data_IF_393774144543
#
_entry.id   IF_393774144543
#
_cell.length_a   1.000
_cell.length_b   1.000
_cell.length_c   1.000
_cell.angle_alpha   90.00
_cell.angle_beta   90.00
_cell.angle_gamma   90.00
#
_symmetry.space_group_name_H-M   'P 1'
#
loop_
_entity.id
_entity.type
_entity.pdbx_description
1 polymer ?
#
# COMPACT_ATOMS: atom_id res chain seq x y z
N UNK A 1 66.53 5.90 27.38
CA UNK A 1 65.16 6.82 27.32
C UNK A 1 63.94 6.02 27.22
N UNK A 2 63.10 6.16 28.45
CA UNK A 2 61.57 5.11 28.70
C UNK A 2 60.19 5.70 27.21
N UNK A 3 60.62 4.84 26.53
CA UNK A 3 59.49 5.10 25.27
C UNK A 3 58.14 4.46 25.93
N UNK A 4 57.37 6.05 26.53
CA UNK A 4 56.09 6.23 27.17
C UNK A 4 55.22 5.38 25.66
N UNK A 5 53.86 4.71 26.08
CA UNK A 5 53.29 4.02 24.89
C UNK A 5 52.01 5.15 24.26
N UNK A 6 53.26 6.15 23.23
CA UNK A 6 52.49 6.74 22.67
C UNK A 6 51.66 6.10 20.96
N UNK A 7 51.03 6.01 20.57
CA UNK A 7 50.67 5.01 19.64
C UNK A 7 51.39 5.87 18.23
N UNK A 8 52.52 6.66 18.09
CA UNK A 8 53.00 6.98 17.42
C UNK A 8 52.79 7.72 15.55
N UNK A 9 51.68 8.57 16.06
CA UNK A 9 50.33 8.88 15.17
C UNK A 9 49.89 10.17 16.29
N UNK A 10 50.36 11.17 15.01
CA UNK A 10 49.96 12.91 15.34
C UNK A 10 48.95 13.61 14.36
N UNK A 11 47.95 13.52 14.39
CA UNK A 11 47.16 14.48 13.21
C UNK A 11 47.00 15.58 13.35
N UNK A 12 47.51 16.80 12.33
CA UNK A 12 46.86 17.97 12.09
C UNK A 12 45.63 18.35 11.10
N UNK A 13 45.24 19.26 11.38
CA UNK A 13 43.93 20.08 10.09
C UNK A 13 44.29 20.96 9.68
N UNK A 14 44.80 20.72 8.20
CA UNK A 14 45.41 22.02 7.50
C UNK A 14 44.26 23.28 7.43
N UNK A 15 45.36 24.33 7.40
CA UNK A 15 44.76 25.75 7.34
C UNK A 15 45.22 26.33 5.96
N UNK A 16 45.77 25.86 5.27
CA UNK A 16 46.45 26.69 3.72
C UNK A 16 47.54 27.60 4.37
N UNK A 17 47.95 27.98 5.60
CA UNK A 17 49.04 29.10 6.09
C UNK A 17 49.93 28.17 7.03
N UNK A 18 49.79 26.94 8.06
CA UNK A 18 50.87 26.59 8.69
C UNK A 18 51.28 25.04 7.78
N UNK A 19 52.81 25.42 8.00
CA UNK A 19 53.76 24.46 7.45
C UNK A 19 54.38 23.82 8.20
N UNK A 20 55.04 23.55 9.07
CA UNK A 20 55.61 23.13 10.26
C UNK A 20 54.54 22.30 11.15
N UNK A 21 54.55 20.94 11.59
CA UNK A 21 54.06 19.96 12.15
C UNK A 21 55.18 19.28 13.09
N UNK A 22 54.73 19.45 14.80
CA UNK A 22 55.70 18.97 14.93
C UNK A 22 54.99 17.12 15.72
N UNK A 23 56.29 16.47 16.39
CA UNK A 23 56.32 15.05 15.92
C UNK A 23 56.56 14.63 17.57
N UNK A 24 55.44 14.62 18.17
CA UNK A 24 55.34 14.50 19.80
C UNK A 24 55.90 12.99 20.23
N UNK A 25 56.31 11.79 19.46
CA UNK A 25 57.15 10.67 19.65
C UNK A 25 58.58 10.97 18.79
N UNK A 26 59.50 9.40 19.71
CA UNK A 26 60.75 9.13 19.27
C UNK A 26 61.08 8.83 17.45
N UNK A 27 61.79 8.97 16.87
CA UNK A 27 62.23 8.19 15.63
C UNK A 27 63.43 8.24 15.39
N UNK A 28 64.17 7.43 14.48
CA UNK A 28 65.38 7.22 14.36
C UNK A 28 65.83 8.62 13.03
N UNK A 29 65.12 7.98 11.99
CA UNK A 29 65.57 8.58 10.51
C UNK A 29 64.25 9.07 10.09
N UNK A 30 64.34 9.96 9.08
CA UNK A 30 63.17 10.91 8.70
C UNK A 30 62.44 9.83 7.79
N UNK A 31 63.42 8.65 6.91
CA UNK A 31 61.92 7.97 6.21
C UNK A 31 61.92 6.95 7.04
N UNK A 32 61.64 6.54 8.28
CA UNK A 32 61.12 6.30 9.57
C UNK A 32 59.46 7.03 9.96
N UNK A 33 59.06 8.04 9.02
CA UNK A 33 58.19 8.73 9.17
C UNK A 33 57.34 8.34 7.74
N UNK A 34 56.03 8.20 8.30
CA UNK A 34 54.94 8.73 6.73
C UNK A 34 54.21 9.81 7.15
N UNK A 35 53.44 10.31 6.13
CA UNK A 35 52.61 11.19 6.00
C UNK A 35 51.26 11.06 5.14
N UNK A 36 50.51 10.71 5.58
CA UNK A 36 49.01 10.78 5.21
C UNK A 36 48.18 11.77 4.66
N UNK A 37 47.96 12.27 3.76
CA UNK A 37 46.60 13.36 3.79
C UNK A 37 45.69 12.66 3.81
N UNK A 38 44.33 13.11 4.53
CA UNK A 38 43.07 12.82 4.01
C UNK A 38 41.85 13.99 3.59
N UNK A 39 41.06 13.74 2.92
CA UNK A 39 40.64 14.73 2.41
C UNK A 39 39.32 14.35 3.31
N UNK A 40 39.09 15.66 4.32
CA UNK A 40 37.64 15.36 4.88
C UNK A 40 36.44 15.47 4.37
N UNK A 41 36.10 15.55 2.89
CA UNK A 41 35.19 15.02 2.94
C UNK A 41 34.58 13.80 1.92
N UNK A 42 35.87 13.36 1.34
CA UNK A 42 35.58 12.09 0.69
C UNK A 42 36.29 11.34 1.16
N UNK A 43 36.53 11.36 2.66
CA UNK A 43 37.60 10.38 3.23
C UNK A 43 38.74 9.43 2.51
N UNK A 44 39.10 9.65 1.23
CA UNK A 44 40.56 9.39 0.48
C UNK A 44 41.32 9.72 0.96
N UNK A 45 42.40 8.64 1.27
CA UNK A 45 43.68 8.87 1.61
C UNK A 45 44.63 8.94 0.66
N UNK A 46 45.83 9.82 0.76
CA UNK A 46 46.98 9.82 -0.47
C UNK A 46 48.46 9.82 0.66
N UNK A 47 49.18 9.17 0.15
CA UNK A 47 50.72 8.81 0.87
C UNK A 47 51.66 10.34 -0.07
N UNK A 48 52.16 11.00 1.11
CA UNK A 48 52.99 12.17 1.03
C UNK A 48 54.46 11.67 0.54
N UNK A 49 55.07 12.36 -0.34
CA UNK A 49 56.75 11.63 -0.69
C UNK A 49 57.27 12.54 0.02
N UNK A 50 58.39 11.95 1.08
CA UNK A 50 59.28 12.23 1.64
C UNK A 50 60.31 12.74 0.57
N UNK A 51 60.80 14.73 0.67
CA UNK A 51 61.89 15.48 0.13
C UNK A 51 60.83 16.17 -1.09
N UNK A 52 59.42 15.53 -1.88
CA UNK A 52 58.84 16.17 -2.70
C UNK A 52 57.50 16.91 -1.72
N UNK A 53 56.92 16.61 -1.16
CA UNK A 53 55.84 17.31 -0.32
C UNK A 53 56.01 17.60 1.21
N UNK A 54 56.76 16.90 1.88
CA UNK A 54 57.65 17.19 2.89
C UNK A 54 58.98 16.84 3.34
N UNK A 55 59.69 18.01 4.42
CA UNK A 55 61.13 17.36 4.53
C UNK A 55 60.33 17.09 6.55
N UNK A 56 61.76 16.41 6.99
CA UNK A 56 61.58 16.26 8.38
C UNK A 56 63.01 16.52 8.98
N UNK A 57 63.17 17.51 10.12
CA UNK A 57 64.20 17.68 10.60
C UNK A 57 63.73 17.30 12.43
N UNK A 58 65.47 16.64 13.08
CA UNK A 58 65.56 15.90 14.16
C UNK A 58 65.27 14.83 13.91
N UNK A 59 65.00 13.94 15.07
CA UNK A 59 64.82 12.24 14.85
C UNK A 59 66.70 11.70 15.34
N UNK A 60 67.17 11.04 15.24
CA UNK A 60 68.47 9.96 16.09
C UNK A 60 67.76 9.33 17.74
N UNK A 61 66.60 9.39 17.58
CA UNK A 61 66.13 9.05 18.86
C UNK A 61 65.40 9.80 19.65
N UNK A 62 65.17 11.15 19.39
CA UNK A 62 64.34 12.06 19.68
C UNK A 62 62.85 12.50 18.80
N UNK A 63 62.59 13.48 19.62
CA UNK A 63 61.29 14.18 18.24
C UNK A 63 61.64 14.70 17.28
N UNK A 64 60.77 15.82 16.46
CA UNK A 64 61.20 16.21 15.51
C UNK A 64 60.01 16.93 15.13
N UNK A 65 60.26 17.41 14.06
CA UNK A 65 59.04 18.16 13.06
C UNK A 65 59.26 18.00 11.67
N UNK A 66 57.70 17.58 11.08
CA UNK A 66 57.58 17.62 9.61
C UNK A 66 57.10 18.57 8.98
N UNK A 67 57.86 19.24 7.41
CA UNK A 67 57.62 20.38 7.45
C UNK A 67 57.26 20.54 5.72
N UNK A 68 56.01 21.01 6.00
CA UNK A 68 55.48 20.53 4.37
C UNK A 68 55.72 21.41 3.52
N UNK A 69 56.37 21.20 2.58
CA UNK A 69 56.53 22.09 0.45
C UNK A 69 55.36 23.06 0.56
N UNK A 70 54.40 22.54 1.15
CA UNK A 70 53.23 23.08 0.51
C UNK A 70 52.10 23.27 1.64
N UNK A 71 51.36 24.53 2.38
CA UNK A 71 50.75 24.22 3.38
C UNK A 71 49.37 23.53 3.19
N UNK A 72 48.76 22.21 3.60
CA UNK A 72 47.49 21.80 3.78
C UNK A 72 46.61 22.94 3.55
N UNK A 73 45.54 22.70 2.93
CA UNK A 73 44.37 23.15 3.08
C UNK A 73 43.22 23.29 4.24
N UNK A 74 42.32 24.05 4.36
CA UNK A 74 41.56 22.94 5.53
C UNK A 74 40.42 22.48 4.81
N UNK A 75 40.70 21.09 3.85
CA UNK A 75 39.64 20.47 3.52
C UNK A 75 40.37 19.30 3.70
N UNK A 76 41.63 19.27 4.16
CA UNK A 76 42.48 17.98 4.35
C UNK A 76 43.22 18.25 5.80
N UNK A 77 43.28 16.93 6.04
CA UNK A 77 43.96 16.41 7.38
C UNK A 77 45.46 15.52 6.95
N UNK A 78 46.54 15.63 8.03
CA UNK A 78 47.35 15.43 7.57
C UNK A 78 47.55 14.28 8.62
N UNK A 79 48.24 12.92 8.87
CA UNK A 79 48.14 12.23 9.51
C UNK A 79 49.59 11.46 9.46
N UNK A 80 50.49 11.96 10.22
CA UNK A 80 51.74 11.81 10.24
C UNK A 80 52.45 10.57 11.47
N UNK A 81 52.38 9.39 11.03
CA UNK A 81 52.47 8.18 11.74
C UNK A 81 54.43 7.52 11.74
N UNK A 82 54.62 6.95 12.24
CA UNK A 82 55.52 5.80 12.89
C UNK A 82 55.57 4.58 10.82
N UNK A 83 56.76 4.42 10.99
CA UNK A 83 56.67 3.36 9.49
C UNK A 83 58.50 3.18 9.81
N UNK A 84 58.69 2.32 10.46
CA UNK A 84 59.86 1.84 10.53
C UNK A 84 60.35 0.70 10.01
N UNK A 85 61.03 0.52 9.39
CA UNK A 85 61.61 -0.78 8.21
C UNK A 85 61.83 -1.81 9.59
N UNK A 86 61.39 -2.82 9.15
CA UNK A 86 61.59 -4.42 9.56
C UNK A 86 62.78 -4.83 9.03
N UNK A 87 64.26 -3.71 8.99
CA UNK A 87 65.20 -4.87 8.41
C UNK A 87 66.46 -4.57 10.20
N UNK A 88 67.10 -5.50 9.86
CA UNK A 88 68.39 -5.28 10.85
C UNK A 88 69.31 -5.36 10.10
N UNK A 89 70.35 -3.93 9.92
CA UNK A 89 71.45 -3.41 9.18
C UNK A 89 72.40 -3.90 9.97
N UNK A 90 72.49 -3.36 11.25
CA UNK A 90 73.66 -4.02 12.48
C UNK A 90 74.19 -5.20 12.36
N UNK A 91 75.81 -5.28 12.14
CA UNK A 91 76.64 -6.97 11.63
C UNK A 91 77.29 -6.48 13.22
N UNK A 92 77.30 -7.50 14.08
CA UNK A 92 78.16 -7.55 15.12
C UNK A 92 79.19 -8.09 14.91
N UNK A 93 80.43 -8.07 14.65
CA UNK A 93 81.79 -8.38 14.76
C UNK A 93 81.99 -9.65 15.80
N UNK A 94 82.38 -10.30 15.95
CA UNK A 94 82.58 -11.57 16.60
C UNK A 94 83.52 -11.16 18.09
N UNK A 95 84.77 -10.35 17.59
CA UNK A 95 85.89 -10.05 18.12
C UNK A 95 86.13 -8.28 18.14
N UNK A 96 85.56 -7.51 18.90
CA UNK A 96 85.83 -6.20 19.48
C UNK A 96 84.62 -5.67 20.13
N UNK A 97 85.24 -4.29 20.60
CA UNK A 97 83.90 -3.58 21.88
C UNK A 97 82.87 -3.33 21.30
N UNK A 98 81.63 -3.83 22.45
CA UNK A 98 80.18 -3.62 21.64
C UNK A 98 79.76 -2.17 21.87
N UNK A 99 79.54 -1.72 20.64
CA UNK A 99 79.51 -0.23 21.06
C UNK A 99 77.58 -0.34 21.78
N UNK A 100 77.59 0.07 22.67
CA UNK A 100 76.23 0.10 23.66
C UNK A 100 75.47 1.40 23.04
N UNK A 101 76.23 2.20 22.86
CA UNK A 101 75.25 3.26 21.46
C UNK A 101 75.01 2.70 20.51
N UNK A 102 75.29 1.68 19.93
CA UNK A 102 74.32 0.74 18.78
C UNK A 102 73.83 0.00 18.58
N UNK A 103 73.74 -0.36 20.27
CA UNK A 103 72.91 -1.89 20.54
C UNK A 103 71.26 -0.83 21.38
N UNK A 104 71.82 -0.07 21.96
CA UNK A 104 70.61 0.65 22.17
C UNK A 104 69.28 1.28 20.97
N UNK A 105 70.54 1.92 20.01
CA UNK A 105 69.75 2.14 18.83
C UNK A 105 69.00 0.78 18.19
N UNK A 106 69.84 -0.10 18.32
CA UNK A 106 68.96 -1.36 17.27
C UNK A 106 68.19 -2.19 18.30
N UNK A 107 67.91 -1.89 19.57
CA UNK A 107 66.56 -2.23 20.89
C UNK A 107 65.55 -1.10 20.68
N UNK A 108 66.00 0.33 20.45
CA UNK A 108 64.82 1.16 20.06
C UNK A 108 64.58 1.19 18.65
N UNK A 109 65.04 0.92 17.87
CA UNK A 109 64.39 0.19 16.26
C UNK A 109 63.35 -0.79 16.55
N UNK A 110 63.48 -2.06 17.25
CA UNK A 110 62.82 -2.99 17.30
C UNK A 110 61.38 -2.67 18.55
N UNK A 111 61.22 -2.18 19.32
CA UNK A 111 60.61 -1.36 19.80
C UNK A 111 59.60 -0.28 19.35
N UNK A 112 60.05 0.28 18.51
CA UNK A 112 59.63 1.40 17.72
C UNK A 112 58.83 0.70 16.99
N UNK A 113 59.55 -0.52 15.87
CA UNK A 113 58.41 -1.72 14.82
C UNK A 113 57.26 -1.76 16.04
N UNK A 114 57.57 -2.30 16.82
CA UNK A 114 56.73 -3.63 17.66
C UNK A 114 55.46 -2.59 18.31
N UNK A 115 55.78 -1.65 18.61
CA UNK A 115 54.91 -0.50 18.49
C UNK A 115 53.79 -0.26 17.75
N UNK A 116 53.98 -0.43 16.33
CA UNK A 116 53.64 0.51 14.90
C UNK A 116 53.05 -1.09 14.86
N UNK A 117 53.69 -2.03 14.93
CA UNK A 117 52.54 -3.44 14.85
C UNK A 117 51.52 -3.97 15.40
N UNK A 118 51.76 -3.38 17.01
CA UNK A 118 50.72 -2.99 18.02
C UNK A 118 49.46 -2.52 17.45
N UNK A 119 49.60 -1.18 17.03
CA UNK A 119 49.02 -0.54 16.39
C UNK A 119 47.69 -1.10 15.19
N UNK A 120 48.57 -1.34 14.32
CA UNK A 120 48.25 -1.88 13.10
C UNK A 120 47.58 -2.92 13.17
N UNK A 121 48.10 -3.84 13.87
CA UNK A 121 47.18 -4.95 14.38
C UNK A 121 46.08 -4.76 15.61
N UNK A 122 45.30 -3.38 16.18
CA UNK A 122 44.75 -2.60 16.74
C UNK A 122 43.75 -2.60 15.75
N UNK A 123 44.09 -1.84 14.68
CA UNK A 123 43.32 -1.67 13.34
C UNK A 123 42.46 -2.86 12.29
N UNK A 124 42.65 -3.94 12.46
CA UNK A 124 42.57 -5.38 11.87
C UNK A 124 41.15 -5.67 12.40
N UNK A 125 40.53 -6.00 11.42
CA UNK A 125 39.27 -6.88 11.57
C UNK A 125 40.09 -8.13 12.07
N UNK A 126 39.50 -8.64 13.23
CA UNK A 126 40.04 -9.96 14.47
C UNK A 126 38.55 -10.87 14.25
N UNK A 127 39.20 -12.15 14.56
CA UNK A 127 38.24 -12.94 14.31
C UNK A 127 38.34 -14.15 15.86
N UNK A 128 37.67 -14.76 16.47
CA UNK A 128 37.58 -15.40 17.17
C UNK A 128 38.91 -16.20 17.41
N UNK A 129 39.75 -16.09 18.29
CA UNK A 129 40.53 -16.89 18.40
C UNK A 129 40.45 -18.77 18.40
N UNK A 130 39.17 -19.19 18.92
CA UNK A 130 38.71 -20.91 18.26
C UNK A 130 37.97 -20.28 17.10
N UNK A 131 38.08 -19.78 16.15
CA UNK A 131 38.00 -20.22 14.73
C UNK A 131 38.87 -21.18 14.47
N UNK A 132 37.85 -22.15 13.24
CA UNK A 132 38.32 -23.28 12.81
C UNK A 132 38.75 -22.74 10.93
N UNK A 133 38.13 -21.68 10.66
CA UNK A 133 38.42 -21.43 9.24
C UNK A 133 39.38 -21.96 8.55
N UNK A 134 39.15 -22.83 7.69
CA UNK A 134 40.72 -23.49 6.70
C UNK A 134 40.52 -23.13 5.67
N UNK A 135 40.06 -22.25 5.17
CA UNK A 135 39.71 -21.09 4.04
C UNK A 135 40.21 -19.62 4.37
N UNK A 136 40.94 -19.12 3.67
CA UNK A 136 41.06 -17.85 3.93
C UNK A 136 39.69 -16.72 4.33
N UNK A 137 39.97 -15.81 4.91
CA UNK A 137 38.89 -14.24 4.65
C UNK A 137 39.51 -13.58 3.62
N UNK A 138 38.91 -13.98 2.32
CA UNK A 138 39.22 -13.01 0.96
C UNK A 138 38.66 -11.73 0.80
N UNK A 139 38.84 -10.54 1.85
CA UNK A 139 37.65 -8.98 1.29
C UNK A 139 38.09 -9.45 -0.14
N UNK A 140 37.54 -9.65 -1.39
CA UNK A 140 37.21 -9.02 -2.64
C UNK A 140 36.72 -7.85 -2.80
N UNK A 141 37.63 -6.55 -3.13
CA UNK A 141 37.57 -5.20 -3.09
C UNK A 141 36.86 -5.80 -4.80
N UNK A 142 35.52 -5.21 -5.05
CA UNK A 142 35.04 -5.25 -6.63
C UNK A 142 35.83 -4.00 -6.74
N UNK A 143 36.89 -3.87 -8.04
CA UNK A 143 37.17 -2.64 -8.69
C UNK A 143 36.25 -1.65 -8.89
N UNK A 144 36.37 -0.23 -7.99
CA UNK A 144 36.19 0.87 -8.51
C UNK A 144 34.50 0.94 -7.71
N UNK A 145 34.13 0.08 -6.42
CA UNK A 145 32.56 0.83 -6.22
C UNK A 145 32.95 0.28 -4.49
N UNK A 146 32.51 1.37 -3.74
CA UNK A 146 32.85 1.52 -2.21
C UNK A 146 32.67 0.41 -1.48
N UNK A 147 33.34 0.21 -0.39
CA UNK A 147 33.18 -1.32 0.44
C UNK A 147 32.28 -1.44 1.06
N UNK A 148 31.30 -2.08 0.92
CA UNK A 148 30.35 -2.17 1.65
C UNK A 148 30.13 -3.44 2.15
N UNK A 149 30.37 -3.97 3.49
CA UNK A 149 30.22 -5.04 3.69
C UNK A 149 28.88 -6.19 3.02
N UNK A 150 29.46 -7.59 2.32
CA UNK A 150 28.74 -8.31 1.96
C UNK A 150 27.58 -8.70 3.36
N UNK A 151 26.11 -8.45 2.56
CA UNK A 151 25.40 -9.61 3.78
C UNK A 151 25.37 -10.95 3.60
N UNK A 152 25.34 -12.06 4.66
CA UNK A 152 25.50 -13.24 4.55
C UNK A 152 24.04 -13.54 5.21
N UNK A 153 23.82 -14.09 3.98
CA UNK A 153 22.48 -14.86 4.46
C UNK A 153 22.42 -16.00 5.61
N UNK A 154 22.16 -15.55 6.76
CA UNK A 154 22.10 -16.68 8.24
C UNK A 154 21.58 -17.91 7.80
N UNK A 155 20.87 -18.38 6.95
CA UNK A 155 20.32 -19.45 6.32
C UNK A 155 21.27 -20.44 5.47
N UNK A 156 21.28 -20.03 4.70
CA UNK A 156 22.46 -20.24 3.63
C UNK A 156 23.85 -20.05 3.56
N UNK A 157 24.32 -18.94 4.42
CA UNK A 157 25.82 -18.62 4.22
C UNK A 157 26.41 -18.55 3.32
N UNK A 158 25.48 -17.65 2.10
CA UNK A 158 25.98 -17.15 1.04
C UNK A 158 25.80 -15.45 1.17
N UNK A 159 27.11 -15.15 0.72
CA UNK A 159 27.08 -13.68 0.81
C UNK A 159 26.47 -12.94 -0.58
N UNK A 160 25.78 -12.26 -0.37
CA UNK A 160 25.14 -11.26 -1.37
C UNK A 160 25.71 -10.18 -1.19
N UNK A 161 26.40 -8.98 -2.48
CA UNK A 161 26.46 -7.99 -2.63
C UNK A 161 25.15 -6.78 -2.67
N UNK A 162 24.79 -6.15 -1.66
CA UNK A 162 23.50 -5.78 -2.22
C UNK A 162 24.36 -4.12 -2.71
N UNK A 163 23.68 -4.12 -4.04
CA UNK A 163 24.60 -2.86 -4.65
C UNK A 163 23.62 -1.53 -4.32
N UNK A 164 23.92 -0.73 -4.90
CA UNK A 164 23.12 0.46 -4.68
C UNK A 164 21.95 0.58 -5.69
N UNK A 165 21.96 -0.37 -6.75
CA UNK A 165 20.63 -0.91 -7.63
C UNK A 165 19.77 -1.49 -7.45
N UNK A 166 20.36 -2.51 -6.25
CA UNK A 166 19.26 -3.47 -5.19
C UNK A 166 18.12 -2.15 -4.16
N UNK A 167 19.04 -1.39 -3.56
CA UNK A 167 18.39 -0.88 -2.60
C UNK A 167 17.18 0.42 -3.54
N UNK A 168 17.70 0.72 -4.57
CA UNK A 168 16.58 1.56 -5.53
C UNK A 168 15.62 0.62 -6.04
N UNK A 169 15.69 -0.68 -6.69
CA UNK A 169 14.93 -1.63 -6.99
C UNK A 169 13.94 -1.58 -5.74
N UNK A 170 14.14 -1.61 -4.34
CA UNK A 170 13.50 -2.04 -3.44
C UNK A 170 12.74 -0.84 -2.97
N UNK A 171 13.07 0.60 -3.52
CA UNK A 171 12.75 1.75 -2.90
C UNK A 171 11.36 1.84 -3.58
N UNK A 172 11.81 1.60 -5.17
CA UNK A 172 10.56 1.52 -5.66
C UNK A 172 9.59 0.13 -5.88
N UNK A 173 10.38 -0.70 -5.52
CA UNK A 173 9.22 -1.50 -5.08
C UNK A 173 8.14 -1.22 -3.79
N UNK A 174 8.75 -0.42 -2.50
CA UNK A 174 7.81 0.42 -0.99
C UNK A 174 6.82 1.15 -1.73
N UNK A 175 7.47 1.83 -2.66
CA UNK A 175 6.57 3.01 -3.19
C UNK A 175 4.92 2.45 -4.38
N UNK A 176 5.65 1.57 -4.98
CA UNK A 176 4.77 0.60 -5.71
C UNK A 176 3.47 -0.20 -4.57
N UNK A 177 4.20 -0.38 -3.52
CA UNK A 177 3.23 -1.03 -2.25
C UNK A 177 2.46 0.16 -1.81
N UNK A 178 3.12 0.82 -1.82
CA UNK A 178 2.30 2.15 -0.70
C UNK A 178 1.20 2.79 -1.77
N UNK A 179 1.51 2.86 -2.65
CA UNK A 179 0.07 3.41 -3.94
C UNK A 179 -0.90 1.90 -4.12
N UNK A 180 -0.42 1.02 -4.25
CA UNK A 180 -1.47 -0.43 -4.21
C UNK A 180 -2.32 -0.14 -2.71
N UNK A 181 -1.48 0.18 -1.69
CA UNK A 181 -2.19 0.16 -0.03
C UNK A 181 -3.51 1.44 -0.01
N UNK A 182 -3.21 2.67 -0.55
CA UNK A 182 -4.06 3.74 -0.87
C UNK A 182 -5.26 3.41 -1.51
N UNK A 183 -5.10 3.15 -3.01
CA UNK A 183 -5.77 2.36 -3.61
C UNK A 183 -6.96 1.47 -2.82
N UNK A 184 -6.45 0.28 -2.33
CA UNK A 184 -7.11 -0.87 -1.66
C UNK A 184 -7.75 -0.05 -0.41
N UNK A 185 -7.23 1.05 0.26
CA UNK A 185 -8.26 1.99 1.39
C UNK A 185 -9.09 2.83 0.74
N UNK A 186 -8.75 3.18 -0.18
CA UNK A 186 -10.25 4.04 -1.34
C UNK A 186 -11.43 3.53 -1.50
N UNK A 187 -11.15 1.82 -1.75
CA UNK A 187 -12.07 1.28 -2.32
C UNK A 187 -12.63 0.03 -1.15
N UNK A 188 -11.76 0.06 0.13
CA UNK A 188 -11.95 -0.11 1.15
C UNK A 188 -13.28 0.69 2.13
N UNK A 189 -13.17 2.54 1.93
CA UNK A 189 -13.47 3.52 2.25
C UNK A 189 -15.29 3.16 2.08
N UNK A 190 -16.10 2.32 2.49
CA UNK A 190 -17.34 1.77 2.23
C UNK A 190 -18.34 2.73 2.06
N UNK A 191 -18.00 4.37 2.57
CA UNK A 191 -19.27 5.05 2.45
C UNK A 191 -20.14 4.94 0.87
N UNK A 192 -19.51 4.98 -0.09
CA UNK A 192 -20.12 5.71 -1.42
C UNK A 192 -20.92 4.13 -2.07
N UNK A 193 -19.88 2.99 -1.78
CA UNK A 193 -20.12 1.43 -2.13
C UNK A 193 -21.47 1.67 -1.42
N UNK A 194 -21.81 1.85 0.09
CA UNK A 194 -22.84 1.37 1.08
C UNK A 194 -24.18 1.99 0.69
N UNK A 195 -23.67 3.45 0.40
CA UNK A 195 -25.19 4.61 -0.16
C UNK A 195 -25.54 3.75 -1.34
N UNK A 196 -24.82 3.31 -2.33
CA UNK A 196 -25.59 2.85 -3.76
C UNK A 196 -25.94 1.57 -3.58
N UNK A 197 -25.94 0.88 -2.61
CA UNK A 197 -26.40 -0.26 -2.31
C UNK A 197 -27.43 -0.40 -1.29
N UNK A 198 -27.48 0.80 -0.76
CA UNK A 198 -28.91 1.06 0.64
C UNK A 198 -29.66 1.47 -0.40
N UNK A 199 -29.48 2.59 -1.15
CA UNK A 199 -30.62 2.82 -2.45
C UNK A 199 -31.24 1.74 -3.24
N UNK A 200 -30.63 1.06 -3.69
CA UNK A 200 -30.90 -0.31 -4.66
C UNK A 200 -31.50 -1.10 -4.11
N UNK A 201 -31.38 -1.58 -2.08
CA UNK A 201 -32.01 -2.10 -1.50
C UNK A 201 -33.51 -1.41 -1.52
N UNK A 202 -33.03 -0.38 -1.27
CA UNK A 202 -34.71 0.78 -0.68
C UNK A 202 -35.58 0.42 -2.18
N UNK A 203 -35.30 0.45 -3.81
CA UNK A 203 -35.89 0.66 -4.73
C UNK A 203 -36.11 -0.96 -5.09
N UNK A 204 -35.66 -1.76 -4.52
CA UNK A 204 -35.85 -3.31 -4.54
C UNK A 204 -37.49 -3.58 -3.60
N UNK A 205 -37.35 -2.90 -2.10
CA UNK A 205 -38.14 -2.78 -1.48
C UNK A 205 -39.93 -1.99 -2.08
N UNK A 206 -39.22 -1.26 -2.61
CA UNK A 206 -40.49 -0.30 -3.01
C UNK A 206 -41.11 -0.94 -4.44
N UNK A 207 -40.30 -1.78 -5.03
CA UNK A 207 -40.67 -2.52 -6.43
C UNK A 207 -41.62 -3.57 -5.75
N UNK A 208 -40.91 -4.33 -4.81
CA UNK A 208 -41.81 -5.28 -4.52
C UNK A 208 -43.31 -4.73 -3.27
N UNK A 209 -43.40 -3.86 -3.04
CA UNK A 209 -44.24 -3.60 -2.57
C UNK A 209 -45.59 -3.17 -3.52
N UNK A 210 -45.20 -2.84 -5.00
CA UNK A 210 -46.29 -2.28 -6.29
C UNK A 210 -46.94 -4.08 -6.47
N UNK A 211 -46.35 -4.98 -6.12
CA UNK A 211 -47.16 -6.48 -6.44
C UNK A 211 -48.49 -6.63 -5.77
N UNK A 212 -48.43 -6.58 -4.95
CA UNK A 212 -49.94 -6.80 -4.20
C UNK A 212 -50.89 -6.08 -4.72
N UNK A 213 -50.63 -4.18 -4.95
CA UNK A 213 -51.40 -3.39 -5.94
C UNK A 213 -51.66 -3.89 -7.01
N UNK A 214 -50.95 -4.68 -7.74
CA UNK A 214 -51.53 -4.91 -9.19
C UNK A 214 -52.23 -5.87 -8.93
N UNK A 215 -52.60 -7.20 -8.00
CA UNK A 215 -53.30 -7.86 -8.00
C UNK A 215 -54.63 -7.35 -7.19
N UNK A 216 -54.62 -6.19 -6.21
CA UNK A 216 -55.70 -5.13 -6.46
C UNK A 216 -56.52 -4.73 -7.61
N UNK A 217 -55.93 -4.56 -8.73
CA UNK A 217 -56.30 -3.68 -10.08
C UNK A 217 -56.79 -4.25 -10.97
N UNK A 218 -56.19 -5.98 -10.78
CA UNK A 218 -57.14 -7.35 -11.40
C UNK A 218 -57.83 -7.51 -10.94
N UNK A 219 -58.44 -7.48 -9.64
CA UNK A 219 -59.61 -7.39 -8.69
C UNK A 219 -60.85 -6.21 -9.18
N UNK A 220 -60.14 -5.16 -9.56
CA UNK A 220 -60.83 -4.03 -9.89
C UNK A 220 -61.44 -4.23 -11.12
N UNK A 221 -60.78 -4.71 -12.15
CA UNK A 221 -61.13 -5.19 -13.38
C UNK A 221 -62.52 -5.79 -13.44
N UNK A 222 -62.12 -7.07 -12.46
CA UNK A 222 -63.08 -8.05 -12.32
C UNK A 222 -64.76 -7.29 -11.54
N UNK A 223 -64.78 -6.20 -10.90
CA UNK A 223 -65.61 -6.02 -10.32
C UNK A 223 -66.06 -5.01 -11.35
N UNK A 224 -65.58 -4.35 -11.99
CA UNK A 224 -65.79 -3.77 -13.38
C UNK A 224 -67.15 -4.06 -14.20
N UNK A 225 -66.53 -5.89 -14.75
CA UNK A 225 -67.43 -6.45 -15.71
C UNK A 225 -68.73 -6.75 -14.46
N UNK A 226 -68.22 -6.91 -13.74
CA UNK A 226 -69.73 -7.33 -12.77
C UNK A 226 -70.78 -6.51 -12.02
N UNK A 227 -70.22 -5.05 -12.55
CA UNK A 227 -70.97 -3.39 -12.55
C UNK A 227 -71.98 -3.73 -13.88
N UNK A 228 -71.06 -4.01 -14.86
CA UNK A 228 -71.81 -4.26 -16.44
C UNK A 228 -72.62 -5.01 -16.30
N UNK A 229 -72.71 -6.36 -16.08
CA UNK A 229 -73.62 -7.44 -15.90
C UNK A 229 -75.13 -6.55 -14.92
N UNK A 230 -74.58 -6.06 -13.92
CA UNK A 230 -76.03 -5.69 -12.93
C UNK A 230 -76.55 -4.55 -13.94
N UNK A 231 -76.03 -3.84 -14.19
CA UNK A 231 -76.34 -3.18 -15.48
C UNK A 231 -77.13 -3.63 -16.34
N UNK A 232 -77.22 -4.35 -16.99
CA UNK A 232 -77.59 -5.47 -18.09
C UNK A 232 -79.18 -5.92 -17.18
N UNK A 233 -78.80 -6.38 -16.19
CA UNK A 233 -79.99 -6.92 -15.12
C UNK A 233 -81.30 -5.99 -15.00
N UNK A 234 -80.51 -4.40 -15.11
CA UNK A 234 -81.61 -3.53 -14.45
C UNK A 234 -82.43 -3.44 -15.58
N UNK A 235 -82.08 -3.32 -16.77
CA UNK A 235 -82.27 -2.96 -17.96
C UNK A 235 -83.71 -4.25 -18.15
N UNK A 236 -83.23 -5.48 -18.12
CA UNK A 236 -83.96 -6.48 -18.19
C UNK A 236 -85.44 -6.29 -17.47
N UNK A 237 -85.15 -6.03 -15.75
CA UNK A 237 -86.21 -5.52 -15.16
C UNK A 237 -87.08 -4.39 -15.12
N UNK A 238 -86.76 -3.28 -15.95
CA UNK A 238 -87.55 -2.12 -16.50
C UNK A 238 -88.13 -2.83 -17.73
N UNK A 239 -87.57 -3.29 -18.46
CA UNK A 239 -88.32 -4.64 -19.63
C UNK A 239 -89.68 -4.99 -19.04
N UNK A 240 -89.46 -5.72 -17.84
CA UNK A 240 -89.98 -6.62 -17.12
C UNK A 240 -91.58 -5.52 -16.63
N UNK A 241 -91.20 -4.66 -15.82
CA UNK A 241 -91.83 -3.43 -15.44
C UNK A 241 -92.65 -3.13 -16.42
N UNK A 242 -92.29 -2.83 -17.20
CA UNK A 242 -93.41 -2.30 -18.66
C UNK A 242 -94.32 -3.69 -19.18
N UNK A 243 -93.90 -4.74 -19.18
CA UNK A 243 -95.00 -5.45 -19.73
C UNK A 243 -95.58 -5.97 -18.30
N UNK A 244 -95.72 -5.65 -16.84
CA UNK A 244 -96.43 -5.81 -15.73
C UNK A 244 -97.65 -4.70 -16.64
N UNK A 245 -97.53 -3.71 -16.56
CA UNK A 245 -98.13 -2.70 -17.12
C UNK A 245 -98.77 -2.49 -17.92
N UNK A 246 -98.71 -3.07 -19.02
CA UNK A 246 -99.13 -3.69 -20.12
C UNK A 246 -100.36 -4.83 -19.55
N UNK A 247 -100.17 -5.35 -18.63
CA UNK A 247 -101.01 -7.32 -17.93
C UNK A 247 -101.67 -6.12 -17.29
N UNK A 248 -101.30 -5.08 -16.42
CA UNK A 248 -102.61 -4.52 -15.58
C UNK A 248 -103.57 -3.29 -16.22
N UNK A 249 -102.93 -2.79 -17.61
CA UNK A 249 -104.01 -1.90 -18.48
C UNK A 249 -104.75 -3.27 -19.03
N UNK A 250 -104.73 -4.30 -19.69
CA UNK A 250 -105.19 -5.15 -20.08
C UNK A 250 -106.55 -5.92 -19.26
N UNK A 251 -105.97 -5.96 -18.02
CA UNK A 251 -107.18 -6.62 -17.09
C UNK A 251 -108.11 -5.39 -16.69
N UNK A 252 -107.55 -4.30 -16.80
CA UNK A 252 -108.68 -3.35 -16.93
C UNK A 252 -109.96 -3.05 -17.85
N UNK A 253 -109.20 -3.08 -19.03
CA UNK A 253 -109.93 -3.65 -20.48
C UNK A 253 -110.92 -4.62 -20.37
N UNK A 254 -110.18 -5.85 -19.78
CA UNK A 254 -111.29 -7.02 -19.98
C UNK A 254 -112.19 -6.51 -18.98
N UNK A 255 -112.10 -5.93 -17.28
CA UNK A 255 -112.76 -5.62 -16.40
C UNK A 255 -114.43 -4.33 -17.28
N UNK A 256 -113.91 -3.47 -18.36
CA UNK A 256 -114.77 -2.80 -18.58
C UNK A 256 -115.33 -3.65 -19.19
N UNK A 257 -114.96 -4.63 -20.30
CA UNK A 257 -115.87 -5.61 -21.57
C UNK A 257 -116.89 -6.57 -20.76
N UNK A 258 -116.44 -6.68 -19.27
CA UNK A 258 -117.29 -7.37 -18.49
C UNK A 258 -118.61 -6.56 -18.24
N UNK A 259 -118.47 -5.49 -17.91
CA UNK A 259 -118.95 -4.35 -17.29
C UNK A 259 -120.00 -3.94 -18.32
N UNK A 260 -120.12 -3.70 -19.78
CA UNK A 260 -120.62 -3.62 -21.06
C UNK A 260 -121.57 -4.48 -21.29
N UNK A 261 -120.72 -6.43 -21.28
CA UNK A 261 -121.74 -7.06 -21.43
C UNK A 261 -122.71 -7.36 -19.98
N UNK A 262 -122.69 -6.95 -19.15
CA UNK A 262 -123.65 -7.00 -18.11
C UNK A 262 -124.93 -5.88 -18.50
N UNK A 263 -124.24 -4.69 -18.92
CA UNK A 263 -124.89 -3.62 -19.39
C UNK A 263 -126.35 -3.94 -20.30
N UNK A 264 -125.59 -4.99 -21.44
CA UNK A 264 -126.60 -4.85 -22.55
C UNK A 264 -127.52 -6.34 -22.44
N UNK A 265 -126.92 -6.95 -21.21
CA UNK A 265 -128.37 -8.18 -21.08
C UNK A 265 -129.49 -7.31 -20.18
N UNK A 266 -128.98 -5.82 -19.38
CA UNK A 266 -129.96 -5.25 -19.25
C UNK A 266 -130.74 -4.80 -19.80
N UNK A 267 -130.35 -3.88 -21.02
CA UNK A 267 -131.08 -3.20 -22.19
C UNK A 267 -131.87 -3.91 -23.09
N UNK A 268 -131.90 -5.26 -23.13
CA UNK A 268 -132.56 -6.28 -23.89
C UNK A 268 -133.60 -6.28 -23.11
N UNK A 269 -135.07 -5.76 -24.11
CA UNK A 269 -136.52 -5.91 -23.87
C UNK A 269 -136.92 -7.27 -23.27
N UNK A 270 -137.53 -7.80 -22.11
CA UNK A 270 -137.65 -8.81 -22.48
C UNK A 270 -138.42 -9.31 -23.46
N UNK A 271 -138.90 -8.73 -23.67
CA UNK A 271 -140.24 -9.34 -24.90
C UNK A 271 -139.16 -9.45 -26.20
N UNK A 272 -137.83 -9.16 -26.31
CA UNK A 272 -136.99 -9.38 -27.61
C UNK A 272 -136.26 -10.90 -27.46
N UNK A 273 -135.84 -11.02 -25.94
CA UNK A 273 -135.33 -12.59 -25.44
C UNK A 273 -136.56 -13.73 -25.98
N UNK A 274 -138.04 -13.04 -25.85
CA UNK A 274 -138.96 -14.14 -25.52
C UNK A 274 -139.17 -13.95 -26.93
N UNK A 275 -139.36 -12.90 -28.13
CA UNK A 275 -139.29 -13.27 -29.27
C UNK A 275 -138.71 -13.76 -30.26
N UNK A 276 -136.93 -13.94 -29.73
CA UNK A 276 -136.10 -15.10 -30.43
C UNK A 276 -136.03 -16.13 -30.00
N UNK A 277 -136.34 -16.41 -29.08
CA UNK A 277 -136.69 -18.25 -28.27
C UNK A 277 -137.68 -18.34 -28.80
N UNK A 278 -138.94 -17.90 -28.76
CA UNK A 278 -140.23 -18.30 -30.17
C UNK A 278 -139.73 -18.60 -30.86
N UNK A 279 -139.23 -17.67 -32.03
CA UNK A 279 -138.92 -17.70 -33.35
C UNK A 279 -138.20 -19.26 -33.72
N UNK A 280 -136.89 -19.08 -32.79
CA UNK A 280 -136.22 -20.27 -32.41
C UNK A 280 -136.90 -21.90 -32.68
N UNK A 281 -138.30 -21.84 -31.57
CA UNK A 281 -138.83 -23.02 -31.27
C UNK A 281 -139.97 -23.18 -32.63
N UNK A 282 -140.33 -21.88 -33.59
CA UNK A 282 -141.46 -22.03 -34.52
C UNK A 282 -140.56 -22.52 -35.63
N UNK A 283 -139.28 -22.16 -35.86
CA UNK A 283 -138.81 -22.38 -36.88
C UNK A 283 -138.32 -24.11 -36.87
N UNK A 284 -138.57 -24.57 -35.64
CA UNK A 284 -137.88 -26.10 -35.24
C UNK A 284 -139.22 -26.99 -35.58
N UNK A 285 -140.69 -26.80 -35.19
CA UNK A 285 -141.78 -26.98 -35.48
C UNK A 285 -142.10 -27.09 -37.17
N UNK A 286 -141.48 -26.07 -38.05
CA UNK A 286 -141.20 -26.16 -39.36
C UNK A 286 -140.45 -26.66 -40.61
N UNK A 287 -139.31 -27.61 -39.84
CA UNK A 287 -138.22 -28.87 -40.23
C UNK A 287 -137.96 -29.22 -39.55
#
# INVERSE_FOLDING_TARGET
MTAELNERVVAYTGNGATVNFTVDFPFLNAADLEVIEQNLATLAETLKVLGTDYTVSGGGGATGTVTATTAPPATVRWVIRGATPLTQATDWQETGGLSLEGLERSLDKLTFALQEQARDAGLRFRLQRSSTLTTGVEFLTPAGTDPVMPVVDPVTGAGTWITTGDVGILAAQVTAIQTAAANIAAIVTTAAMSGNVGVVAGLAAEIAALGPKAAQIAVLALLTTAIDALGARTTELDALGARTAEIDALYAEIGAIAAKANIDVSNVDPEDISGSLTGSAAAKAAL
#
